data_IF_034989046528
#
_entry.id   IF_034989046528
#
_cell.length_a   1.000
_cell.length_b   1.000
_cell.length_c   1.000
_cell.angle_alpha   90.00
_cell.angle_beta   90.00
_cell.angle_gamma   90.00
#
_symmetry.space_group_name_H-M   'P 1'
#
loop_
_entity.id
_entity.type
_entity.pdbx_description
1 polymer ?
#
# COMPACT_ATOMS: atom_id res chain seq x y z
N UNK A 1 17.96 8.29 3.33
CA UNK A 1 16.97 8.42 2.38
C UNK A 1 16.02 9.85 2.33
N UNK A 2 16.23 11.15 2.06
CA UNK A 2 15.68 11.87 3.06
C UNK A 2 14.43 12.21 2.47
N UNK A 3 13.79 11.74 1.37
CA UNK A 3 12.66 11.62 0.90
C UNK A 3 11.47 11.03 1.81
N UNK A 4 11.31 10.15 2.24
CA UNK A 4 10.25 9.53 3.12
C UNK A 4 10.12 10.33 4.79
N UNK A 5 10.57 11.77 4.97
CA UNK A 5 10.21 12.14 6.13
C UNK A 5 9.01 13.35 5.80
N UNK A 6 8.89 13.75 4.38
CA UNK A 6 8.19 14.50 4.17
C UNK A 6 6.90 14.59 3.04
N UNK A 7 6.82 12.92 2.50
CA UNK A 7 5.83 12.52 2.20
C UNK A 7 4.26 12.61 2.49
N UNK A 8 4.36 12.65 3.60
CA UNK A 8 2.82 12.40 4.26
C UNK A 8 1.93 13.35 4.86
N UNK A 9 2.00 14.51 4.69
CA UNK A 9 1.71 15.45 5.15
C UNK A 9 0.52 16.25 4.20
N UNK A 10 -0.70 16.15 4.58
CA UNK A 10 -1.58 17.15 4.33
C UNK A 10 -2.42 17.05 2.88
N UNK A 11 -1.79 15.71 2.12
CA UNK A 11 -2.41 15.71 0.37
C UNK A 11 -3.45 15.25 0.83
N UNK A 12 -4.22 16.05 -0.36
CA UNK A 12 -5.71 15.34 -0.81
C UNK A 12 -5.86 13.74 -0.46
N UNK A 13 -5.07 13.29 -0.72
CA UNK A 13 -4.54 11.58 -0.52
C UNK A 13 -5.12 10.90 1.25
N UNK A 14 -4.73 12.13 1.93
CA UNK A 14 -5.40 11.62 3.74
C UNK A 14 -6.55 12.13 3.61
N UNK A 15 -7.10 12.98 2.59
CA UNK A 15 -8.52 13.95 2.94
C UNK A 15 -9.60 13.18 3.25
N UNK A 16 -10.65 12.91 4.03
CA UNK A 16 -11.74 12.19 4.83
C UNK A 16 -12.70 11.47 3.39
N UNK A 17 -12.46 12.28 2.62
CA UNK A 17 -13.95 12.24 1.39
C UNK A 17 -12.76 10.93 0.20
N UNK A 18 -11.19 11.07 -0.08
CA UNK A 18 -10.76 10.60 -0.79
C UNK A 18 -10.55 8.80 0.39
N UNK A 19 -10.17 9.25 1.27
CA UNK A 19 -10.29 7.79 2.05
C UNK A 19 -11.74 6.70 1.87
N UNK A 20 -12.19 7.58 2.14
CA UNK A 20 -13.87 7.10 2.00
C UNK A 20 -14.27 6.67 0.30
N UNK A 21 -13.80 7.14 -0.45
CA UNK A 21 -14.01 6.84 -1.79
C UNK A 21 -12.95 5.68 -2.08
N UNK A 22 -12.08 5.60 -1.62
CA UNK A 22 -10.92 4.50 -1.96
C UNK A 22 -11.37 2.80 -1.20
N UNK A 23 -11.89 3.50 -0.16
CA UNK A 23 -12.40 2.14 0.42
C UNK A 23 -13.38 2.03 0.34
N UNK A 24 -14.48 2.28 -0.72
CA UNK A 24 -15.75 2.33 -1.63
C UNK A 24 -15.46 1.00 -2.20
N UNK A 25 -14.33 1.47 -3.45
CA UNK A 25 -13.82 1.34 -4.46
C UNK A 25 -13.34 -0.32 -3.85
N UNK A 26 -12.28 -0.62 -3.15
CA UNK A 26 -11.89 -1.53 -2.44
C UNK A 26 -12.77 -2.68 -2.06
N UNK A 27 -14.03 -2.38 -1.54
CA UNK A 27 -14.79 -3.27 -1.12
C UNK A 27 -16.00 -3.66 -2.06
N UNK A 28 -16.02 -2.92 -3.28
CA UNK A 28 -16.50 -2.35 -4.29
C UNK A 28 -16.32 -4.24 -4.84
N UNK A 29 -14.89 -3.66 -5.30
CA UNK A 29 -14.23 -4.95 -6.10
C UNK A 29 -13.41 -6.16 -5.91
N UNK A 30 -13.09 -5.82 -4.18
CA UNK A 30 -12.31 -7.34 -3.33
C UNK A 30 -14.04 -7.50 -2.76
N UNK A 31 -14.18 -8.86 -2.68
CA UNK A 31 -14.78 -9.57 -1.70
C UNK A 31 -14.85 -9.49 -0.48
N UNK A 32 -14.41 -8.85 -0.21
CA UNK A 32 -13.85 -8.50 2.01
C UNK A 32 -15.51 -8.60 2.56
N UNK A 33 -15.13 -9.05 3.92
CA UNK A 33 -16.30 -9.23 4.73
C UNK A 33 -15.17 -9.20 6.25
N UNK A 34 -16.24 -9.34 7.55
CA UNK A 34 -15.72 -8.66 8.69
C UNK A 34 -15.08 -10.43 9.01
N UNK A 35 -14.26 -11.11 8.28
CA UNK A 35 -13.43 -12.26 8.53
C UNK A 35 -12.16 -11.64 7.88
N UNK A 36 -11.93 -10.88 6.92
CA UNK A 36 -10.83 -10.81 6.47
C UNK A 36 -9.78 -10.49 6.98
N UNK A 37 -8.15 -11.02 6.52
CA UNK A 37 -7.26 -10.76 6.98
C UNK A 37 -6.38 -9.58 6.17
N UNK A 38 -6.26 -8.62 6.61
CA UNK A 38 -5.95 -7.58 5.64
C UNK A 38 -4.49 -7.00 5.93
N UNK A 39 -3.38 -6.91 4.86
CA UNK A 39 -1.96 -6.61 5.47
C UNK A 39 -2.11 -5.13 4.36
N UNK A 40 -1.65 -3.88 4.79
CA UNK A 40 -1.20 -2.61 4.52
C UNK A 40 0.63 -2.39 4.27
N UNK A 41 1.22 -2.58 3.38
CA UNK A 41 2.80 -2.18 2.78
C UNK A 41 2.66 -1.15 2.45
N UNK A 42 3.44 -0.30 3.61
CA UNK A 42 3.63 1.00 3.45
C UNK A 42 2.25 1.92 3.52
N UNK A 43 2.40 1.46 5.34
CA UNK A 43 0.55 2.36 5.57
C UNK A 43 0.79 3.39 6.09
N UNK A 44 1.89 4.04 5.90
CA UNK A 44 1.98 5.05 7.09
C UNK A 44 1.19 5.48 8.06
N UNK A 45 0.37 6.66 7.71
CA UNK A 45 -0.40 6.85 9.25
C UNK A 45 -1.81 5.41 9.35
N UNK A 46 -1.55 4.44 8.99
CA UNK A 46 -2.76 3.59 8.66
C UNK A 46 -4.47 3.93 8.72
N UNK A 47 -4.86 5.17 8.16
CA UNK A 47 -5.99 6.32 8.18
C UNK A 47 -7.15 5.24 7.22
N UNK A 48 -6.17 5.21 6.29
CA UNK A 48 -6.88 3.62 4.82
C UNK A 48 -7.64 3.13 5.83
N UNK A 49 -6.64 1.67 6.30
CA UNK A 49 -6.54 0.50 6.85
C UNK A 49 -7.49 0.29 7.69
N UNK A 50 -7.66 1.86 9.05
CA UNK A 50 -8.09 1.98 9.71
C UNK A 50 -9.83 2.21 9.75
N UNK A 51 -10.03 3.28 8.94
CA UNK A 51 -11.14 3.50 8.14
C UNK A 51 -11.88 2.06 7.66
N UNK A 52 -11.45 1.40 6.52
CA UNK A 52 -11.63 0.23 5.93
C UNK A 52 -11.99 -1.18 7.24
N UNK A 53 -11.43 -0.89 8.60
CA UNK A 53 -11.54 -2.14 9.85
C UNK A 53 -12.94 -1.74 10.32
N UNK A 54 -13.49 -0.04 10.24
CA UNK A 54 -14.48 0.35 11.04
C UNK A 54 -15.67 0.00 9.97
N UNK A 55 -15.45 0.14 8.84
CA UNK A 55 -16.57 -0.27 7.95
C UNK A 55 -17.00 -1.32 7.46
N UNK A 56 -15.73 -2.42 7.46
CA UNK A 56 -16.08 -4.15 7.30
C UNK A 56 -16.66 -4.66 9.10
N UNK A 57 -16.34 -3.82 10.00
CA UNK A 57 -16.07 -4.18 11.28
C UNK A 57 -15.73 -5.73 11.54
N UNK A 58 -13.89 -5.42 11.08
CA UNK A 58 -13.28 -7.16 11.06
C UNK A 58 -13.15 -7.65 12.34
N UNK A 59 -13.06 -8.93 12.39
CA UNK A 59 -12.66 -9.74 13.81
C UNK A 59 -11.46 -9.08 14.32
N UNK A 60 -10.23 -9.29 12.97
CA UNK A 60 -9.39 -9.56 13.59
C UNK A 60 -8.65 -7.71 13.09
N UNK A 61 -8.25 -7.14 13.85
CA UNK A 61 -7.63 -6.15 13.67
C UNK A 61 -6.33 -6.54 12.31
N UNK A 62 -6.28 -4.87 11.05
CA UNK A 62 -5.95 -5.20 9.84
C UNK A 62 -4.65 -4.87 10.35
N UNK A 63 -3.72 -5.54 9.81
CA UNK A 63 -2.01 -5.16 10.07
C UNK A 63 -1.88 -4.00 8.92
N UNK A 64 -0.83 -3.27 9.13
CA UNK A 64 -0.16 -2.12 8.68
C UNK A 64 1.47 -2.11 9.51
N UNK A 65 2.06 -2.57 7.81
CA UNK A 65 3.71 -2.23 8.20
C UNK A 65 4.14 -0.66 7.29
N UNK A 66 5.45 -0.44 8.32
CA UNK A 66 6.31 0.89 7.41
C UNK A 66 7.40 0.73 7.87
N UNK A 67 8.53 1.53 7.25
CA UNK A 67 9.66 1.75 8.28
C UNK A 67 9.54 2.94 8.94
N UNK A 68 8.15 4.06 8.53
CA UNK A 68 8.49 5.26 9.34
C UNK A 68 7.49 4.74 10.66
N UNK A 69 7.91 4.88 12.26
CA UNK A 69 6.46 4.89 13.16
C UNK A 69 6.10 6.31 13.04
N UNK A 70 4.75 7.06 12.58
CA UNK A 70 4.02 7.95 12.75
C UNK A 70 4.15 7.99 14.30
N UNK A 71 3.65 9.13 14.99
CA UNK A 71 3.37 9.25 16.22
C UNK A 71 1.87 8.98 16.51
N UNK A 72 1.20 9.71 15.22
CA UNK A 72 -0.50 9.15 15.13
C UNK A 72 -0.84 8.81 14.22
N UNK A 73 -0.44 7.28 14.18
CA UNK A 73 -1.06 5.87 13.91
C UNK A 73 -2.41 6.02 14.23
N UNK A 74 -2.73 5.34 13.31
CA UNK A 74 -4.90 5.20 13.71
C UNK A 74 -4.45 3.96 15.03
N UNK A 75 -5.34 4.45 15.72
CA UNK A 75 -5.98 2.68 16.83
C UNK A 75 -6.57 1.83 16.41
N UNK A 76 -6.72 1.83 15.44
CA UNK A 76 -7.62 0.80 14.96
C UNK A 76 -7.40 -0.41 13.97
N UNK A 77 -5.91 -0.21 14.00
CA UNK A 77 -5.44 -0.84 13.48
C UNK A 77 -4.10 -1.63 14.05
N UNK A 78 -3.49 -2.78 14.02
CA UNK A 78 -1.99 -3.14 14.50
C UNK A 78 -0.93 -2.85 13.63
N UNK A 79 0.23 -2.27 14.26
CA UNK A 79 0.99 -1.54 13.47
C UNK A 79 2.42 -2.11 13.61
N UNK A 80 3.19 -2.43 12.94
CA UNK A 80 5.11 -2.97 12.98
C UNK A 80 5.28 -2.20 12.07
N UNK A 81 6.35 -1.39 12.76
CA UNK A 81 8.06 -0.83 12.03
C UNK A 81 8.55 -1.83 11.62
N UNK A 82 8.62 -2.24 10.46
CA UNK A 82 9.79 -3.42 9.99
C UNK A 82 9.15 -2.88 8.26
N UNK A 83 10.90 -3.85 7.35
CA UNK A 83 10.70 -3.73 6.30
C UNK A 83 10.02 -5.20 5.46
N UNK A 84 8.91 -4.57 4.47
CA UNK A 84 8.05 -5.13 3.58
C UNK A 84 8.15 -6.77 3.62
N UNK A 85 9.92 -7.18 2.65
CA UNK A 85 10.83 -8.11 2.42
C UNK A 85 11.61 -8.59 3.62
N UNK A 86 11.45 -8.33 4.52
CA UNK A 86 11.54 -8.68 5.98
C UNK A 86 10.64 -9.11 6.53
N UNK A 87 9.05 -8.76 6.72
CA UNK A 87 8.27 -9.33 7.30
C UNK A 87 7.63 -10.34 6.67
N UNK A 88 7.35 -10.11 4.94
CA UNK A 88 6.85 -11.22 4.31
C UNK A 88 7.73 -12.86 4.53
N UNK A 89 8.81 -12.62 4.05
CA UNK A 89 9.76 -13.95 4.23
C UNK A 89 9.87 -14.65 5.73
N UNK A 90 9.76 -13.62 6.88
CA UNK A 90 9.44 -14.57 7.95
C UNK A 90 7.80 -14.79 8.12
N UNK A 91 6.76 -13.96 7.47
CA UNK A 91 5.87 -14.49 7.56
C UNK A 91 4.84 -15.61 7.33
N UNK A 92 4.11 -16.25 8.28
CA UNK A 92 3.55 -17.79 8.33
C UNK A 92 1.77 -17.47 7.76
N UNK A 93 1.36 -16.00 8.13
CA UNK A 93 -0.34 -15.76 8.05
C UNK A 93 -0.51 -15.91 6.40
N UNK A 94 -1.70 -16.18 6.11
CA UNK A 94 -2.60 -15.64 5.15
C UNK A 94 -2.84 -14.64 5.29
N UNK A 95 -3.29 -13.84 4.01
CA UNK A 95 -3.90 -12.36 3.64
C UNK A 95 -5.15 -12.53 2.99
N UNK A 96 -6.29 -12.22 2.39
CA UNK A 96 -7.31 -11.57 2.21
C UNK A 96 -7.19 -10.73 1.23
N UNK A 97 -6.65 -10.17 1.51
CA UNK A 97 -5.75 -8.54 1.13
C UNK A 97 -4.64 -8.47 1.32
N UNK A 98 -3.52 -7.91 0.28
CA UNK A 98 -2.58 -7.50 0.82
C UNK A 98 -2.68 -5.73 -0.46
N UNK A 99 -2.55 -4.69 0.81
CA UNK A 99 -2.70 -3.37 -0.50
C UNK A 99 -1.28 -3.10 -0.50
N UNK A 100 -1.16 -2.53 -1.25
CA UNK A 100 0.46 -1.99 -1.57
C UNK A 100 0.19 -0.53 -1.87
N UNK A 101 0.11 0.55 -0.85
CA UNK A 101 -0.10 2.04 -2.01
C UNK A 101 1.03 2.84 -1.57
N UNK A 102 0.81 3.27 -2.90
CA UNK A 102 1.88 4.85 -2.99
C UNK A 102 3.58 4.10 -2.63
N UNK A 103 3.67 3.12 -2.45
CA UNK A 103 5.24 2.10 -1.85
C UNK A 103 6.18 1.66 -3.26
N UNK A 104 5.40 1.25 -3.71
CA UNK A 104 5.72 0.51 -5.27
C UNK A 104 6.72 1.55 -5.45
N UNK A 105 6.91 2.13 -6.19
CA UNK A 105 7.67 3.43 -6.75
C UNK A 105 8.65 4.05 -6.42
N UNK A 106 9.10 3.60 -4.66
CA UNK A 106 10.21 3.56 -3.40
C UNK A 106 11.61 2.70 -3.85
N UNK A 107 10.73 1.35 -4.72
CA UNK A 107 11.76 0.36 -4.28
C UNK A 107 12.57 0.27 -5.91
N UNK A 108 13.33 -0.50 -6.19
CA UNK A 108 13.98 -1.00 -7.02
C UNK A 108 13.53 -2.26 -7.58
N UNK A 109 13.70 -2.92 -8.56
CA UNK A 109 13.30 -3.85 -9.78
C UNK A 109 13.32 -4.98 -8.84
N UNK A 110 14.52 -5.46 -8.34
CA UNK A 110 14.95 -6.76 -7.57
C UNK A 110 14.23 -6.50 -6.41
N UNK A 111 13.72 -5.76 -5.90
CA UNK A 111 12.93 -5.66 -4.85
C UNK A 111 11.27 -5.77 -4.77
N UNK A 112 11.22 -4.90 -6.17
CA UNK A 112 9.59 -5.20 -6.43
C UNK A 112 9.68 -6.91 -6.76
N UNK A 113 10.29 -7.66 -7.22
CA UNK A 113 9.82 -8.82 -7.90
C UNK A 113 10.18 -9.83 -6.52
N UNK A 114 11.01 -9.44 -5.53
CA UNK A 114 10.81 -10.17 -4.28
C UNK A 114 9.45 -9.53 -3.46
N UNK A 115 9.30 -8.63 -3.25
CA UNK A 115 7.69 -8.24 -2.63
C UNK A 115 6.84 -8.80 -3.10
N UNK A 116 6.39 -8.99 -4.78
CA UNK A 116 5.66 -9.56 -5.38
C UNK A 116 5.28 -11.16 -5.42
N UNK A 117 6.55 -11.82 -5.35
CA UNK A 117 6.81 -13.05 -4.78
C UNK A 117 6.70 -13.40 -3.70
N UNK A 118 7.10 -12.75 -2.80
CA UNK A 118 6.99 -13.06 -0.97
C UNK A 118 5.13 -12.88 -0.78
N UNK A 119 4.57 -11.71 -1.19
CA UNK A 119 3.25 -11.36 -1.10
C UNK A 119 2.55 -12.77 -1.95
N UNK A 120 2.55 -12.92 -2.97
CA UNK A 120 2.09 -14.09 -3.16
C UNK A 120 1.96 -15.00 -2.73
N UNK A 121 3.03 -15.51 -2.22
CA UNK A 121 3.03 -16.57 -1.01
C UNK A 121 2.34 -16.33 0.47
N UNK A 122 1.92 -15.07 0.57
CA UNK A 122 1.37 -14.45 1.81
C UNK A 122 -0.42 -14.95 1.26
N UNK A 123 -0.47 -14.87 0.42
CA UNK A 123 -2.04 -15.00 0.06
C UNK A 123 -3.07 -16.35 0.59
N UNK A 124 -4.30 -15.87 1.00
CA UNK A 124 -4.72 -16.78 0.97
C UNK A 124 -5.12 -17.31 -0.01
N UNK A 125 -6.10 -18.46 -0.56
CA UNK A 125 -6.57 -19.19 -1.75
C UNK A 125 -7.19 -18.14 -2.89
N UNK A 126 -7.94 -17.06 -2.08
CA UNK A 126 -9.33 -16.44 -2.61
C UNK A 126 -8.61 -14.71 -2.86
N UNK A 127 -7.00 -14.45 -1.83
CA UNK A 127 -6.69 -13.51 -1.73
C UNK A 127 -6.24 -12.56 -2.97
N UNK A 128 -5.63 -11.10 -2.65
CA UNK A 128 -5.25 -10.89 -3.74
C UNK A 128 -4.41 -9.32 -3.59
N UNK A 129 -3.61 -9.12 -4.45
CA UNK A 129 -2.83 -7.93 -4.40
C UNK A 129 -3.26 -7.36 -4.87
N UNK A 130 -3.05 -6.20 -4.26
CA UNK A 130 -3.85 -4.92 -4.77
C UNK A 130 -2.95 -3.33 -4.91
N UNK A 131 -2.51 -3.14 -6.23
CA UNK A 131 -1.62 -2.35 -6.00
C UNK A 131 -1.82 -0.90 -6.71
N UNK A 132 -1.72 0.24 -5.69
CA UNK A 132 -2.28 1.63 -6.03
C UNK A 132 -1.29 2.60 -6.08
N UNK A 133 -0.70 3.01 -7.15
CA UNK A 133 -0.14 4.09 -7.65
C UNK A 133 -0.32 5.20 -8.42
N UNK A 134 0.15 6.47 -8.22
CA UNK A 134 0.22 7.51 -9.06
C UNK A 134 0.59 7.52 -10.73
N UNK A 135 -0.52 7.66 -10.45
CA UNK A 135 -0.12 8.35 -12.65
C UNK A 135 0.66 9.48 -12.58
N UNK A 136 1.68 9.03 -13.20
CA UNK A 136 2.81 10.39 -13.75
C UNK A 136 2.61 11.54 -14.44
N UNK A 137 1.23 11.33 -14.92
CA UNK A 137 1.06 12.53 -16.15
C UNK A 137 -0.16 12.96 -15.67
N UNK A 138 -0.65 12.93 -14.31
CA UNK A 138 -1.52 13.94 -13.72
C UNK A 138 -0.87 14.78 -13.34
N UNK A 139 -1.40 16.21 -13.55
CA UNK A 139 -1.25 17.48 -13.39
C UNK A 139 -1.57 18.21 -12.63
N UNK A 140 -2.46 16.90 -11.77
CA UNK A 140 -3.26 17.85 -10.50
C UNK A 140 -2.49 17.70 -9.28
N UNK A 141 -1.42 17.40 -9.12
CA UNK A 141 -0.58 17.50 -7.79
C UNK A 141 0.39 18.46 -7.91
N UNK A 142 0.57 19.68 -7.06
CA UNK A 142 1.49 21.11 -7.48
C UNK A 142 2.56 20.42 -6.91
N UNK A 143 3.03 19.31 -6.44
CA UNK A 143 4.53 19.25 -6.02
C UNK A 143 5.29 18.45 -7.06
N UNK A 144 4.82 17.75 -8.07
CA UNK A 144 4.79 17.03 -9.07
C UNK A 144 6.52 17.70 -9.91
N UNK A 145 6.03 19.04 -10.17
CA UNK A 145 7.10 19.82 -10.54
C UNK A 145 8.54 19.81 -10.58
N UNK A 146 8.25 19.57 -9.09
CA UNK A 146 9.74 19.78 -8.66
C UNK A 146 10.47 17.95 -8.68
N UNK A 147 9.53 17.01 -8.80
CA UNK A 147 9.44 15.60 -8.85
C UNK A 147 10.09 15.16 -10.43
N UNK A 148 9.79 15.81 -11.39
CA UNK A 148 9.44 15.45 -13.02
C UNK A 148 10.85 14.96 -13.43
N UNK A 149 11.63 14.79 -12.43
CA UNK A 149 13.25 14.22 -13.46
C UNK A 149 13.39 12.78 -12.68
N UNK A 150 13.39 12.29 -11.89
CA UNK A 150 13.31 11.71 -10.82
C UNK A 150 12.24 10.62 -10.95
N UNK A 151 11.03 11.17 -10.99
CA UNK A 151 9.43 10.65 -11.72
C UNK A 151 9.70 10.29 -12.88
N UNK A 152 10.47 10.76 -14.14
CA UNK A 152 10.53 10.20 -15.40
C UNK A 152 11.78 8.88 -15.38
N UNK A 153 12.47 8.50 -14.94
CA UNK A 153 13.52 7.63 -14.13
C UNK A 153 12.70 6.36 -13.49
N UNK A 154 11.62 6.98 -12.71
CA UNK A 154 10.59 6.08 -12.22
C UNK A 154 9.48 5.26 -13.23
N UNK A 155 9.06 6.19 -14.35
CA UNK A 155 8.31 6.03 -15.07
C UNK A 155 8.60 4.59 -16.24
N UNK A 156 10.06 5.22 -16.50
CA UNK A 156 10.50 3.93 -17.12
C UNK A 156 10.91 2.38 -16.48
N UNK A 157 10.93 2.53 -15.51
CA UNK A 157 10.59 1.30 -14.17
C UNK A 157 9.55 1.08 -13.99
N UNK A 158 8.49 1.71 -14.63
CA UNK A 158 7.28 1.56 -14.09
C UNK A 158 6.22 0.65 -15.43
N UNK A 159 6.81 1.03 -16.46
CA UNK A 159 6.36 0.15 -17.71
C UNK A 159 7.25 -1.18 -17.81
N UNK A 160 7.87 -1.41 -16.98
CA UNK A 160 8.75 -2.14 -16.78
C UNK A 160 7.87 -3.56 -15.37
N UNK A 161 7.39 -2.67 -14.35
CA UNK A 161 6.36 -3.35 -13.74
C UNK A 161 5.49 -3.71 -14.40
N UNK A 162 4.67 -2.89 -15.02
CA UNK A 162 3.44 -3.72 -15.59
C UNK A 162 3.66 -4.77 -16.58
N UNK A 163 4.80 -5.09 -17.23
CA UNK A 163 4.92 -6.19 -17.67
C UNK A 163 5.53 -7.51 -16.94
N UNK A 164 5.97 -7.29 -15.28
CA UNK A 164 5.58 -8.00 -14.73
C UNK A 164 4.83 -8.83 -13.77
N UNK A 165 4.06 -7.72 -13.50
CA UNK A 165 2.45 -8.18 -13.30
C UNK A 165 1.33 -8.93 -14.01
N UNK A 166 1.48 -8.57 -15.00
CA UNK A 166 0.67 -9.37 -16.57
C UNK A 166 1.35 -10.32 -16.77
N UNK A 167 2.58 -11.20 -16.09
CA UNK A 167 3.07 -12.51 -16.54
C UNK A 167 3.60 -13.20 -14.75
N UNK A 168 2.58 -13.03 -13.73
CA UNK A 168 2.64 -13.36 -12.59
C UNK A 168 1.09 -13.90 -12.80
#
# INVERSE_FOLDING_TARGET
>A
MPFIKNWDNNTWLSSTEYIYSFNNFLIKNIKLNSNSNILDIGCGRGKILGSLNSRLKLKKKPLGIDLVNHKDKDKRIKFRKIDAISFLSKNKDKFDLILIKQTIHLLNLDEIKKLLTLSKKSLSSKGKIFIFTLETDSNQLPTFKLMKKKLIESLKRDKKILKIITKL
#
